data_IF_874642692555
#
_entry.id   IF_874642692555
#
_cell.length_a   1.000
_cell.length_b   1.000
_cell.length_c   1.000
_cell.angle_alpha   90.00
_cell.angle_beta   90.00
_cell.angle_gamma   90.00
#
_symmetry.space_group_name_H-M   'P 1'
#
loop_
_entity.id
_entity.type
_entity.pdbx_description
1 polymer ?
#
# COMPACT_ATOMS: atom_id res chain seq x y z
N UNK A 1 7.32 11.22 19.10
CA UNK A 1 7.22 10.53 17.92
C UNK A 1 6.55 10.44 17.22
N UNK A 2 7.38 10.85 15.15
CA UNK A 2 6.12 11.78 14.26
C UNK A 2 5.42 10.54 13.59
N UNK A 3 4.22 10.48 13.67
CA UNK A 3 3.19 9.53 13.50
C UNK A 3 3.15 9.88 11.60
N UNK A 4 4.12 8.90 10.87
CA UNK A 4 3.81 9.02 9.55
C UNK A 4 2.91 9.39 8.56
N UNK A 5 1.94 7.89 9.14
CA UNK A 5 0.54 7.56 8.78
C UNK A 5 -0.44 9.03 8.55
N UNK A 6 -0.15 9.86 10.00
CA UNK A 6 -1.00 11.18 10.00
C UNK A 6 -0.79 12.44 9.14
N UNK A 7 1.05 12.18 9.00
CA UNK A 7 1.25 13.63 7.55
C UNK A 7 0.69 13.09 7.04
N UNK A 8 1.07 12.11 5.88
CA UNK A 8 0.66 11.53 5.25
C UNK A 8 -1.08 11.56 4.91
N UNK A 9 -1.83 11.40 6.32
CA UNK A 9 -3.34 11.47 5.58
C UNK A 9 -2.96 12.99 5.21
N UNK A 10 -2.67 14.42 5.79
CA UNK A 10 -2.51 15.40 6.01
C UNK A 10 -2.59 16.01 4.62
N UNK A 11 -2.23 15.34 3.70
CA UNK A 11 -2.23 15.70 2.30
C UNK A 11 -3.43 14.57 1.46
N UNK A 12 -4.06 14.42 2.23
CA UNK A 12 -5.22 13.50 1.55
C UNK A 12 -4.85 12.07 0.75
N UNK A 13 -4.32 11.48 1.26
CA UNK A 13 -3.87 9.80 0.74
C UNK A 13 -3.43 9.32 1.81
N UNK A 14 -3.06 8.25 2.08
CA UNK A 14 -3.17 7.22 2.84
C UNK A 14 -1.22 6.51 2.73
N UNK A 15 -0.59 6.23 4.14
CA UNK A 15 0.29 5.68 3.78
C UNK A 15 -0.06 4.39 3.27
N UNK A 16 0.93 3.62 2.26
CA UNK A 16 0.68 2.21 2.12
C UNK A 16 2.05 1.48 2.84
N UNK A 17 3.08 1.73 2.54
CA UNK A 17 3.97 1.22 3.17
C UNK A 17 5.86 2.10 2.91
N UNK A 18 6.86 1.52 3.57
CA UNK A 18 7.69 2.35 3.83
C UNK A 18 9.01 1.15 3.38
N UNK A 19 9.89 1.64 2.62
CA UNK A 19 10.92 0.84 2.15
C UNK A 19 12.35 1.49 1.79
N UNK A 20 13.53 0.60 2.22
CA UNK A 20 14.80 1.13 2.17
C UNK A 20 15.16 0.53 0.79
N UNK A 21 15.28 0.71 -0.38
CA UNK A 21 15.56 0.44 -1.59
C UNK A 21 17.47 0.98 -1.29
N UNK A 22 17.97 0.19 -2.18
CA UNK A 22 19.43 0.37 -2.65
C UNK A 22 19.34 0.37 -4.37
N UNK A 23 19.86 1.63 -5.10
CA UNK A 23 19.65 1.53 -6.45
C UNK A 23 20.96 2.31 -7.17
N UNK A 24 21.68 1.75 -8.19
CA UNK A 24 22.63 2.15 -8.67
C UNK A 24 24.02 2.74 -7.65
N UNK A 25 23.83 2.25 -6.58
CA UNK A 25 24.50 2.43 -4.92
C UNK A 25 24.22 3.16 -4.20
N UNK A 26 22.99 3.99 -4.61
CA UNK A 26 21.94 5.02 -3.81
C UNK A 26 21.45 4.49 -2.78
N UNK A 27 21.58 4.72 -1.74
CA UNK A 27 20.48 4.30 -0.85
C UNK A 27 18.88 5.25 -1.38
N UNK A 28 18.01 4.20 -0.98
CA UNK A 28 16.43 5.44 -1.69
C UNK A 28 15.24 4.61 -0.08
N UNK A 29 15.43 6.08 0.78
CA UNK A 29 13.98 5.98 1.73
C UNK A 29 13.00 5.70 0.70
N UNK A 30 11.78 5.21 0.57
CA UNK A 30 10.84 5.12 -0.71
C UNK A 30 9.54 5.11 0.43
N UNK A 31 8.59 5.85 -0.14
CA UNK A 31 7.28 5.93 1.41
C UNK A 31 6.16 5.88 -0.17
N UNK A 32 5.52 4.60 -0.39
CA UNK A 32 4.18 4.27 -0.96
C UNK A 32 3.02 5.12 -0.51
N UNK A 33 2.27 5.45 -0.68
CA UNK A 33 1.32 5.98 -0.70
C UNK A 33 0.13 5.84 -1.66
N UNK A 34 -1.40 5.87 -1.57
CA UNK A 34 -2.39 5.39 -1.31
C UNK A 34 -3.62 6.49 -1.61
N UNK A 35 -4.64 6.34 -2.66
CA UNK A 35 -5.49 7.48 -2.93
C UNK A 35 -6.68 6.95 -3.45
N UNK A 36 -7.95 6.84 -2.89
CA UNK A 36 -9.27 6.28 -3.50
C UNK A 36 -9.45 7.40 -5.43
N UNK A 37 -9.25 6.36 -5.69
CA UNK A 37 -9.31 6.97 -8.04
C UNK A 37 -7.79 6.48 -7.92
N UNK A 38 -6.89 6.38 -7.58
CA UNK A 38 -5.12 6.46 -7.64
C UNK A 38 -4.61 7.97 -6.96
N UNK A 39 -3.53 6.79 -7.39
CA UNK A 39 -2.38 8.40 -6.75
C UNK A 39 -1.96 9.54 -7.82
N UNK A 40 -2.10 10.53 -8.24
CA UNK A 40 -1.24 11.12 -9.23
C UNK A 40 0.23 11.84 -8.73
N UNK A 41 1.00 12.67 -9.47
CA UNK A 41 2.16 13.18 -9.57
C UNK A 41 2.24 14.37 -8.39
N UNK A 42 0.90 15.35 -8.49
CA UNK A 42 0.79 16.28 -7.15
C UNK A 42 0.63 15.43 -5.93
N UNK A 43 -0.27 14.60 -5.67
CA UNK A 43 -0.13 13.76 -4.57
C UNK A 43 1.31 13.24 -3.84
N UNK A 44 1.99 12.96 -4.73
CA UNK A 44 3.43 12.33 -4.55
C UNK A 44 4.72 13.83 -4.39
N UNK A 45 4.26 15.11 -4.77
CA UNK A 45 5.10 15.75 -4.23
C UNK A 45 4.46 16.70 -3.44
N UNK A 46 3.53 16.79 -2.97
CA UNK A 46 2.85 17.00 -1.92
C UNK A 46 3.20 16.44 -0.34
N UNK A 47 3.39 15.14 -0.43
CA UNK A 47 3.97 14.41 0.35
C UNK A 47 5.30 14.40 0.40
N UNK A 48 5.72 14.57 -1.11
CA UNK A 48 7.63 15.01 -0.68
C UNK A 48 7.80 15.85 0.13
N UNK A 49 7.46 17.14 -0.57
CA UNK A 49 7.32 18.86 0.08
C UNK A 49 7.23 18.76 1.28
N UNK A 50 6.38 17.79 2.32
CA UNK A 50 5.64 17.88 3.63
C UNK A 50 7.30 17.10 4.04
N UNK A 51 7.37 16.22 3.95
CA UNK A 51 8.10 15.04 4.65
C UNK A 51 9.86 15.61 4.50
N UNK A 52 10.09 16.31 3.32
CA UNK A 52 11.69 16.73 3.21
C UNK A 52 12.46 17.43 4.75
N UNK A 53 11.54 18.72 5.02
CA UNK A 53 12.03 19.22 6.18
C UNK A 53 11.72 18.81 7.66
N UNK A 54 10.80 17.46 7.65
CA UNK A 54 11.12 16.59 9.00
C UNK A 54 12.16 15.75 8.78
N UNK A 55 12.73 15.63 8.00
CA UNK A 55 13.78 14.35 7.49
C UNK A 55 14.67 14.43 7.50
N UNK A 56 15.16 16.07 7.11
CA UNK A 56 16.20 17.16 7.36
C UNK A 56 16.67 17.37 8.62
N UNK A 57 15.63 16.98 9.57
CA UNK A 57 16.51 17.47 11.17
C UNK A 57 16.09 15.73 11.71
N UNK A 58 15.23 15.14 11.11
CA UNK A 58 15.08 13.63 11.78
C UNK A 58 15.13 12.71 10.27
N UNK A 59 16.53 12.30 9.64
CA UNK A 59 16.76 11.46 8.93
C UNK A 59 16.41 9.93 9.10
N UNK A 60 15.39 9.06 8.38
CA UNK A 60 15.20 7.70 8.45
C UNK A 60 15.79 7.29 8.53
N UNK A 61 17.46 7.06 7.68
CA UNK A 61 18.17 6.37 7.55
C UNK A 61 19.46 6.96 7.51
N UNK A 62 20.50 6.49 8.38
CA UNK A 62 22.16 6.68 8.02
C UNK A 62 22.50 6.45 6.89
N UNK A 63 24.07 8.15 6.32
CA UNK A 63 24.12 8.05 5.47
C UNK A 63 23.70 8.74 4.41
N UNK A 64 24.29 8.81 2.98
CA UNK A 64 23.99 9.29 1.86
C UNK A 64 22.64 8.65 1.40
N UNK A 65 21.09 9.19 1.04
CA UNK A 65 20.15 8.91 1.07
C UNK A 65 19.45 9.46 0.32
N UNK A 66 18.49 9.18 -0.48
CA UNK A 66 17.03 10.08 -1.35
C UNK A 66 15.59 9.48 -0.67
N UNK A 67 14.95 10.53 -0.55
CA UNK A 67 13.36 10.52 -0.49
C UNK A 67 12.92 10.20 -2.10
N UNK A 68 12.06 9.38 -1.69
CA UNK A 68 11.36 8.98 -2.94
C UNK A 68 9.96 8.69 -2.75
N UNK A 69 8.98 9.27 -2.97
CA UNK A 69 7.32 9.18 -3.04
C UNK A 69 6.81 8.43 -4.30
N UNK A 70 6.37 7.51 -4.12
CA UNK A 70 5.23 6.60 -5.11
C UNK A 70 4.42 6.02 -4.89
N UNK A 71 3.17 5.63 -5.72
CA UNK A 71 2.60 4.68 -5.31
C UNK A 71 2.98 3.42 -5.40
N UNK A 72 2.71 2.36 -4.83
CA UNK A 72 3.03 0.91 -5.16
C UNK A 72 2.72 -0.10 -5.95
N UNK A 73 2.62 0.72 -7.01
CA UNK A 73 2.33 -0.55 -8.21
C UNK A 73 1.04 -0.82 -8.64
N UNK A 74 1.04 -1.53 -9.84
CA UNK A 74 -0.23 -2.18 -9.99
C UNK A 74 -0.46 -4.05 -8.90
N UNK A 75 0.95 -4.40 -9.35
CA UNK A 75 1.14 -5.74 -9.15
C UNK A 75 1.51 -6.15 -7.78
N UNK A 76 0.82 -5.55 -6.79
CA UNK A 76 1.60 -5.09 -5.24
C UNK A 76 0.75 -6.34 -4.37
N UNK A 77 1.92 -6.68 -3.12
CA UNK A 77 1.89 -7.86 -2.19
C UNK A 77 0.52 -7.21 -1.08
N UNK A 78 -0.26 -7.95 -0.67
CA UNK A 78 -1.20 -7.69 0.30
C UNK A 78 -0.94 -8.57 1.22
N UNK A 79 -0.37 -7.48 2.88
CA UNK A 79 0.33 -8.57 3.52
C UNK A 79 -0.02 -7.92 5.08
N UNK A 80 -0.80 -7.06 5.15
CA UNK A 80 -0.99 -6.21 6.07
C UNK A 80 -2.97 -5.68 5.70
N UNK A 81 -4.03 -5.53 6.91
CA UNK A 81 -5.01 -5.76 6.80
C UNK A 81 -5.25 -3.86 5.91
N UNK A 82 -4.51 -3.01 6.48
CA UNK A 82 -4.65 -1.65 5.69
C UNK A 82 -4.48 -1.90 4.38
N UNK A 83 -3.78 -3.00 3.82
CA UNK A 83 -3.53 -2.89 2.07
C UNK A 83 -4.76 -3.33 1.37
N UNK A 84 -5.78 -4.40 2.10
CA UNK A 84 -6.87 -4.35 1.62
C UNK A 84 -7.77 -3.49 1.50
N UNK A 85 -7.51 -2.68 2.76
CA UNK A 85 -8.51 -1.20 2.51
C UNK A 85 -8.21 -0.59 1.69
N UNK A 86 -6.90 -0.13 1.26
CA UNK A 86 -6.37 0.75 0.12
C UNK A 86 -6.63 0.05 -1.18
N UNK A 87 -6.62 -1.29 -1.48
CA UNK A 87 -7.20 -1.78 -2.55
C UNK A 87 -8.72 -2.61 -2.68
N UNK A 88 -9.33 -1.51 -1.99
CA UNK A 88 -11.18 -1.76 -2.37
C UNK A 88 -11.29 -0.98 -3.35
N UNK A 89 -12.01 -1.65 -4.68
CA UNK A 89 -12.03 -1.68 -6.21
C UNK A 89 -11.33 -2.24 -6.91
N UNK A 90 -10.00 -2.83 -6.31
CA UNK A 90 -8.74 -3.89 -7.36
C UNK A 90 -9.19 -4.49 -7.47
N UNK A 91 -8.54 -5.65 -8.23
CA UNK A 91 -9.04 -7.33 -8.36
C UNK A 91 -7.61 -7.31 -7.52
N UNK A 92 -8.04 -8.81 -7.06
CA UNK A 92 -7.26 -9.37 -6.15
C UNK A 92 -7.28 -11.19 -6.33
N UNK A 93 -5.99 -11.52 -6.16
CA UNK A 93 -5.79 -12.71 -6.32
C UNK A 93 -4.94 -13.48 -4.40
N UNK A 94 -6.31 -14.16 -4.39
CA UNK A 94 -5.90 -14.62 -2.50
C UNK A 94 -5.42 -15.52 -2.60
N UNK A 95 -4.08 -16.60 -2.07
CA UNK A 95 -4.36 -17.94 -1.63
C UNK A 95 -4.31 -17.84 -0.19
N UNK A 96 -4.98 -19.01 0.02
CA UNK A 96 -5.60 -19.19 1.44
C UNK A 96 -4.46 -20.41 1.95
N UNK A 97 -4.65 -20.31 3.45
CA UNK A 97 -4.12 -21.35 4.03
C UNK A 97 -4.14 -22.88 3.46
N UNK A 98 -5.47 -23.48 2.71
CA UNK A 98 -5.98 -24.28 3.14
C UNK A 98 -5.88 -24.76 1.55
N UNK A 99 -4.99 -24.05 0.47
CA UNK A 99 -4.05 -23.82 -0.81
C UNK A 99 -4.71 -24.00 -1.72
N UNK A 100 -6.39 -23.94 -1.82
CA UNK A 100 -7.29 -22.80 -2.59
C UNK A 100 -6.73 -21.39 -2.78
N UNK A 101 -6.99 -21.00 -4.37
CA UNK A 101 -6.78 -19.77 -4.44
C UNK A 101 -8.10 -18.94 -5.16
N UNK A 102 -8.44 -17.95 -4.73
CA UNK A 102 -9.38 -17.20 -4.95
C UNK A 102 -8.92 -16.28 -6.01
N UNK A 103 -9.84 -15.70 -6.71
CA UNK A 103 -9.59 -14.18 -7.67
C UNK A 103 -11.39 -13.37 -7.77
N UNK A 104 -11.21 -12.03 -7.60
CA UNK A 104 -12.28 -11.46 -7.03
C UNK A 104 -12.01 -9.79 -6.98
N UNK A 105 -12.53 -9.29 -6.98
CA UNK A 105 -12.64 -7.76 -6.91
C UNK A 105 -12.89 -7.49 -5.05
N UNK A 106 -11.98 -6.72 -4.42
CA UNK A 106 -12.48 -6.07 -3.31
C UNK A 106 -13.58 -5.52 -3.16
N UNK A 107 -14.37 -5.96 -2.55
CA UNK A 107 -14.97 -4.73 -1.70
C UNK A 107 -15.28 -3.85 -0.84
N UNK A 108 -14.54 -4.55 -0.03
CA UNK A 108 -14.50 -3.72 1.38
C UNK A 108 -13.18 -4.88 2.19
N UNK A 109 -12.70 -3.90 3.52
CA UNK A 109 -12.04 -4.51 4.28
C UNK A 109 -12.57 -4.09 5.69
N UNK A 110 -12.52 -4.98 6.60
CA UNK A 110 -12.60 -4.60 8.20
C UNK A 110 -11.51 -4.97 8.61
N UNK A 111 -11.22 -4.66 10.36
CA UNK A 111 -9.60 -5.53 10.78
C UNK A 111 -9.32 -6.91 10.30
N UNK A 112 -10.74 -7.87 10.34
CA UNK A 112 -10.44 -9.18 10.77
C UNK A 112 -11.10 -10.19 9.06
N UNK A 113 -12.06 -9.24 8.28
CA UNK A 113 -12.33 -10.01 7.14
C UNK A 113 -12.16 -8.93 5.97
N UNK A 114 -11.98 -9.54 5.04
CA UNK A 114 -12.17 -9.06 3.51
C UNK A 114 -13.44 -9.40 2.88
N UNK A 115 -13.87 -8.80 2.27
CA UNK A 115 -15.12 -9.11 1.60
C UNK A 115 -14.57 -9.18 -0.15
N UNK A 116 -15.12 -9.83 -0.76
CA UNK A 116 -14.68 -9.78 -2.13
C UNK A 116 -15.57 -10.45 -3.28
N UNK A 117 -15.84 -9.58 -4.25
CA UNK A 117 -16.34 -9.88 -5.40
C UNK A 117 -16.17 -11.22 -5.87
N UNK A 118 -16.31 -12.23 -6.26
CA UNK A 118 -15.86 -13.31 -7.19
C UNK A 118 -17.74 -14.09 -8.04
N UNK A 119 -17.56 -13.41 -9.29
CA UNK A 119 -18.21 -14.00 -10.60
C UNK A 119 -19.70 -13.16 -9.93
N UNK A 120 -19.71 -12.38 -9.43
CA UNK A 120 -20.80 -11.30 -8.74
C UNK A 120 -21.73 -11.79 -7.61
N UNK A 121 -21.08 -12.53 -6.80
CA UNK A 121 -21.31 -13.36 -5.48
C UNK A 121 -20.44 -12.47 -4.33
N UNK A 122 -20.77 -11.79 -3.52
CA UNK A 122 -19.99 -11.43 -2.36
C UNK A 122 -19.56 -12.50 -1.19
N UNK A 123 -18.29 -12.56 -0.95
CA UNK A 123 -17.47 -13.83 0.13
C UNK A 123 -16.60 -13.23 0.73
N UNK A 124 -16.98 -13.93 2.06
CA UNK A 124 -16.16 -13.00 3.23
C UNK A 124 -15.04 -14.04 3.63
N UNK A 125 -13.70 -13.49 3.57
CA UNK A 125 -12.69 -14.49 3.74
C UNK A 125 -12.13 -13.51 5.09
N UNK A 126 -11.72 -14.49 6.33
CA UNK A 126 -11.09 -13.94 7.39
C UNK A 126 -9.36 -13.90 6.86
N UNK A 127 -8.87 -12.92 7.53
CA UNK A 127 -7.67 -12.50 7.49
C UNK A 127 -6.54 -13.14 7.50
N UNK A 128 -6.91 -14.26 8.97
CA UNK A 128 -6.17 -14.82 9.33
C UNK A 128 -6.13 -16.21 8.78
N UNK A 129 -7.20 -16.75 8.26
CA UNK A 129 -7.07 -17.56 6.47
C UNK A 129 -6.12 -17.48 4.96
N UNK A 130 -5.97 -15.99 5.14
CA UNK A 130 -5.39 -15.93 3.76
C UNK A 130 -3.53 -16.13 4.09
N UNK A 131 -2.92 -16.83 3.45
CA UNK A 131 -1.20 -17.22 3.15
C UNK A 131 -0.52 -16.01 2.12
N UNK A 132 -1.61 -15.47 0.91
CA UNK A 132 -0.79 -14.91 0.61
C UNK A 132 -1.16 -14.01 -0.59
N UNK A 133 -1.73 -12.65 -1.12
CA UNK A 133 -2.23 -11.83 -1.43
C UNK A 133 -1.77 -10.74 -2.17
N UNK A 134 -2.38 -10.52 -3.57
CA UNK A 134 -1.37 -9.78 -4.32
C UNK A 134 -3.01 -8.79 -5.21
N UNK A 135 -2.77 -7.77 -5.42
CA UNK A 135 -3.73 -6.91 -6.71
C UNK A 135 -3.22 -7.79 -7.99
N UNK A 136 -3.67 -7.41 -8.59
CA UNK A 136 -3.58 -7.53 -10.16
C UNK A 136 -4.61 -7.09 -11.15
N UNK A 137 -4.02 -6.80 -12.33
CA UNK A 137 -5.39 -6.31 -13.72
C UNK A 137 -5.51 -7.45 -14.51
N UNK A 138 -6.44 -7.28 -15.19
CA UNK A 138 -6.87 -7.80 -16.90
C UNK A 138 -7.09 -7.24 -17.68
N UNK A 139 -6.23 -7.61 -18.73
CA UNK A 139 -5.79 -6.67 -19.80
C UNK A 139 -6.98 -7.22 -21.13
#
# INVERSE_FOLDING_TARGET
MTDLAALVSGCGVNLYDTEIANDNGRTIFRVYITKNGGVNLDDCEAVSRLLSPIYDVMPPVSGDWVLEVSSPGIERKLSKIEHFKASVGELVKISLNDKSELKGKVLSATDDKITVDIDGVSNDIKFVDIKKAKTYIEW
#
